data_IF_365146678361
#
_entry.id   IF_365146678361
#
_cell.length_a   1.000
_cell.length_b   1.000
_cell.length_c   1.000
_cell.angle_alpha   90.00
_cell.angle_beta   90.00
_cell.angle_gamma   90.00
#
_symmetry.space_group_name_H-M   'P 1'
#
loop_
_entity.id
_entity.type
_entity.pdbx_description
1 polymer ?
#
# COMPACT_ATOMS: atom_id res chain seq x y z
N UNK A 1 -0.21 -33.77 3.58
CA UNK A 1 0.80 -33.09 2.51
C UNK A 1 0.23 -31.96 2.28
N UNK A 2 0.45 -30.55 3.42
CA UNK A 2 -0.38 -29.50 3.04
C UNK A 2 0.08 -28.89 1.45
N UNK A 3 -0.82 -28.95 0.07
CA UNK A 3 -0.29 -28.46 -0.98
C UNK A 3 0.31 -26.90 -0.62
N UNK A 4 1.88 -26.55 -1.24
CA UNK A 4 2.31 -25.57 -0.75
C UNK A 4 1.39 -24.38 -1.32
N UNK A 5 0.75 -24.28 -2.60
CA UNK A 5 -0.43 -23.16 -3.35
C UNK A 5 -1.19 -23.01 -2.14
N UNK A 6 -1.91 -23.98 -0.91
CA UNK A 6 -2.92 -23.47 -0.06
C UNK A 6 -2.63 -22.38 0.27
N UNK A 7 -1.34 -22.73 0.98
CA UNK A 7 -0.87 -21.50 1.96
C UNK A 7 -0.45 -20.22 0.92
N UNK A 8 -0.22 -20.09 -0.11
CA UNK A 8 0.05 -18.87 -0.13
C UNK A 8 -1.02 -18.31 -0.55
N UNK A 9 -1.92 -18.98 -1.01
CA UNK A 9 -3.74 -18.12 -1.08
C UNK A 9 -4.17 -18.06 0.18
N UNK A 10 -3.84 -18.58 1.02
CA UNK A 10 -4.18 -17.64 2.46
C UNK A 10 -3.64 -16.46 3.09
N UNK A 11 -2.33 -16.61 2.50
CA UNK A 11 -1.69 -15.40 3.03
C UNK A 11 -1.81 -14.40 2.36
N UNK A 12 -1.96 -14.65 0.69
CA UNK A 12 -2.73 -13.49 -0.48
C UNK A 12 -4.01 -13.13 0.71
N UNK A 13 -4.68 -13.74 0.66
CA UNK A 13 -5.92 -13.11 1.92
C UNK A 13 -5.78 -12.64 2.78
N UNK A 14 -5.30 -13.07 3.31
CA UNK A 14 -4.43 -12.13 4.50
C UNK A 14 -4.02 -10.76 4.63
N UNK A 15 -3.01 -10.49 3.09
CA UNK A 15 -2.99 -9.54 3.10
C UNK A 15 -3.48 -8.64 2.61
N UNK A 16 -4.63 -9.03 2.00
CA UNK A 16 -6.01 -8.35 1.31
C UNK A 16 -6.66 -7.71 2.39
N UNK A 17 -6.72 -8.41 3.11
CA UNK A 17 -7.64 -8.04 4.20
C UNK A 17 -7.51 -7.12 5.51
N UNK A 18 -5.80 -7.06 5.55
CA UNK A 18 -5.33 -6.17 5.98
C UNK A 18 -4.98 -4.75 5.10
N UNK A 19 -4.98 -4.67 3.56
CA UNK A 19 -4.72 -3.96 2.97
C UNK A 19 -6.09 -2.77 2.73
N UNK A 20 -6.92 -3.65 2.82
CA UNK A 20 -8.61 -2.98 2.65
C UNK A 20 -8.88 -2.09 3.82
N UNK A 21 -8.25 -2.44 5.03
CA UNK A 21 -8.32 -0.92 6.35
C UNK A 21 -7.96 0.11 6.01
N UNK A 22 -7.12 0.79 4.90
CA UNK A 22 -6.07 1.42 4.88
C UNK A 22 -6.18 1.90 3.05
N UNK A 23 -6.22 1.31 2.56
CA UNK A 23 -6.53 1.24 1.04
C UNK A 23 -7.36 2.19 0.57
N UNK A 24 -9.02 2.65 1.18
CA UNK A 24 -9.34 3.91 1.22
C UNK A 24 -8.66 5.07 1.24
N UNK A 25 -8.15 5.44 2.55
CA UNK A 25 -7.09 6.90 3.00
C UNK A 25 -6.03 6.57 2.18
N UNK A 26 -5.39 5.72 1.65
CA UNK A 26 -4.33 5.58 0.71
C UNK A 26 -4.42 6.12 -0.73
N UNK A 27 -5.73 5.63 -1.25
CA UNK A 27 -5.82 5.86 -2.40
C UNK A 27 -6.68 7.01 -2.63
N UNK A 28 -7.33 7.85 -1.65
CA UNK A 28 -7.73 8.74 -1.72
C UNK A 28 -6.55 9.73 -1.97
N UNK A 29 -5.22 9.80 -0.79
CA UNK A 29 -4.11 10.34 -0.80
C UNK A 29 -3.26 10.48 -2.07
N UNK A 30 -3.50 9.41 -2.99
CA UNK A 30 -2.60 8.48 -4.10
C UNK A 30 -3.24 9.52 -5.08
N UNK A 31 -4.79 9.49 -5.51
CA UNK A 31 -5.89 9.93 -6.25
C UNK A 31 -5.37 11.93 -6.30
N UNK A 32 -5.29 12.41 -4.91
CA UNK A 32 -5.04 13.63 -4.80
C UNK A 32 -3.89 14.22 -5.00
N UNK A 33 -3.07 13.24 -5.05
CA UNK A 33 -1.03 13.52 -5.56
C UNK A 33 -1.43 13.53 -6.98
N UNK A 34 -1.82 12.45 -7.51
CA UNK A 34 -1.66 12.11 -9.21
C UNK A 34 -2.18 13.16 -9.84
N UNK A 35 -3.54 13.93 -9.63
CA UNK A 35 -4.67 14.67 -10.10
C UNK A 35 -3.44 15.96 -9.93
N UNK A 36 -3.12 16.36 -8.96
CA UNK A 36 -2.01 18.24 -8.68
C UNK A 36 -0.61 17.77 -8.95
N UNK A 37 -0.34 16.67 -9.53
CA UNK A 37 0.74 16.65 -10.27
C UNK A 37 0.94 16.40 -11.79
N UNK A 38 -0.03 15.65 -12.36
CA UNK A 38 -0.74 16.05 -13.67
C UNK A 38 -0.57 17.36 -14.13
N UNK A 39 -1.39 18.01 -13.49
CA UNK A 39 -1.31 19.46 -13.67
C UNK A 39 -0.35 20.57 -13.67
N UNK A 40 1.04 20.20 -12.58
CA UNK A 40 2.61 20.56 -12.71
C UNK A 40 3.42 20.36 -13.72
N UNK A 41 2.88 19.25 -14.36
CA UNK A 41 4.12 18.68 -15.05
C UNK A 41 5.25 17.78 -14.30
N UNK A 42 6.07 17.11 -15.39
CA UNK A 42 7.32 16.53 -14.94
C UNK A 42 7.89 16.49 -13.60
N UNK A 43 8.03 17.81 -13.23
CA UNK A 43 9.32 17.93 -12.14
C UNK A 43 8.18 18.27 -11.17
N UNK A 44 6.83 18.54 -10.98
CA UNK A 44 5.77 17.82 -10.02
C UNK A 44 5.92 16.14 -9.30
N UNK A 45 5.99 15.30 -10.51
CA UNK A 45 5.95 13.76 -10.52
C UNK A 45 7.10 13.76 -9.89
N UNK A 46 8.07 13.72 -9.51
CA UNK A 46 9.20 13.88 -9.01
C UNK A 46 8.58 13.86 -7.03
N UNK A 47 8.30 14.73 -6.74
CA UNK A 47 7.80 15.47 -5.60
C UNK A 47 6.59 14.79 -4.86
N UNK A 48 5.87 14.63 -5.73
CA UNK A 48 4.89 13.64 -5.89
C UNK A 48 5.20 12.46 -5.19
N UNK A 49 5.83 11.92 -6.37
CA UNK A 49 6.53 10.16 -5.02
C UNK A 49 7.07 10.17 -4.36
N UNK A 50 7.91 11.86 -3.50
CA UNK A 50 8.54 11.78 -2.37
C UNK A 50 7.32 12.04 -1.14
N UNK A 51 6.20 12.86 -1.52
CA UNK A 51 5.22 12.90 -0.92
C UNK A 51 4.65 11.33 -0.34
N UNK A 52 4.41 10.49 -1.35
CA UNK A 52 3.76 9.25 -1.81
C UNK A 52 4.08 8.60 -0.26
N UNK A 53 5.80 8.16 -0.66
CA UNK A 53 6.38 7.98 0.17
C UNK A 53 6.52 7.98 1.69
N UNK A 54 6.32 9.65 1.76
CA UNK A 54 6.06 9.85 3.16
C UNK A 54 5.01 9.80 3.74
N UNK A 55 3.60 9.29 3.04
CA UNK A 55 2.02 9.91 3.54
C UNK A 55 2.35 8.18 3.92
N UNK A 56 2.71 7.20 3.18
CA UNK A 56 2.74 5.68 3.27
C UNK A 56 3.20 5.00 4.30
N UNK A 57 4.87 6.03 4.54
CA UNK A 57 5.32 5.61 5.83
C UNK A 57 4.44 6.20 7.40
N UNK A 58 3.79 7.37 7.33
CA UNK A 58 3.01 7.48 8.01
C UNK A 58 1.47 7.02 8.50
N UNK A 59 0.80 6.87 7.73
CA UNK A 59 -0.18 6.02 7.82
C UNK A 59 0.12 4.18 8.32
N UNK A 60 1.47 3.46 7.12
CA UNK A 60 2.19 2.53 7.99
C UNK A 60 2.96 2.36 9.31
N UNK A 61 2.93 3.50 9.76
CA UNK A 61 3.22 3.43 11.31
C UNK A 61 2.47 4.06 12.31
N UNK A 62 1.21 4.72 11.99
CA UNK A 62 -0.04 4.64 12.58
C UNK A 62 -0.56 3.16 12.55
N UNK A 63 -0.61 2.81 11.62
CA UNK A 63 -0.74 1.45 11.34
C UNK A 63 -0.40 0.66 12.50
N UNK A 64 1.14 0.40 12.23
CA UNK A 64 1.72 -0.27 13.12
C UNK A 64 1.21 -0.17 14.46
N UNK A 65 1.24 1.28 15.37
CA UNK A 65 1.24 1.17 16.58
C UNK A 65 -0.22 0.76 17.24
N UNK A 66 -1.32 1.33 16.08
CA UNK A 66 -3.31 0.84 16.50
C UNK A 66 -3.52 -0.19 16.81
N UNK A 67 -2.86 -1.38 15.75
CA UNK A 67 -3.23 -2.71 15.27
C UNK A 67 -2.71 -3.52 16.37
N UNK A 68 -1.98 -3.47 16.78
CA UNK A 68 -1.29 -4.44 17.67
C UNK A 68 -2.02 -5.90 18.00
N UNK A 69 -3.63 -5.89 18.36
CA UNK A 69 -3.83 -7.37 18.46
C UNK A 69 -4.44 -7.95 17.18
N UNK A 70 -3.75 -7.45 16.36
CA UNK A 70 -4.36 -8.11 14.87
C UNK A 70 -2.94 -8.36 14.47
N UNK A 71 -1.91 -7.96 14.60
CA UNK A 71 -0.58 -8.08 14.78
C UNK A 71 -0.23 -9.67 15.37
N UNK A 72 -0.68 -9.86 16.58
CA UNK A 72 -1.24 -11.15 17.42
C UNK A 72 -1.33 -11.84 16.35
N UNK A 73 -2.69 -11.80 16.04
CA UNK A 73 -3.19 -13.16 15.29
C UNK A 73 -3.01 -13.33 14.23
N UNK A 74 -1.88 -12.35 13.53
CA UNK A 74 -1.20 -12.67 12.47
C UNK A 74 0.62 -13.26 12.75
N UNK A 75 1.11 -13.15 14.25
CA UNK A 75 2.15 -14.13 14.69
C UNK A 75 1.37 -15.11 15.37
N UNK A 76 0.33 -15.55 15.53
CA UNK A 76 -0.36 -17.18 15.65
C UNK A 76 -0.50 -17.91 14.51
N UNK A 77 -0.37 -17.19 13.48
CA UNK A 77 -0.45 -17.73 12.30
C UNK A 77 1.28 -18.43 11.38
N UNK A 78 2.27 -17.89 12.52
CA UNK A 78 3.17 -17.52 11.58
C UNK A 78 4.00 -16.76 11.11
N UNK A 79 3.27 -15.76 10.57
CA UNK A 79 3.36 -14.51 9.27
C UNK A 79 3.70 -12.75 10.89
N UNK A 80 5.09 -12.98 10.29
CA UNK A 80 5.79 -11.88 10.90
C UNK A 80 4.81 -10.20 10.79
N UNK A 81 4.55 -9.36 11.64
CA UNK A 81 4.40 -8.42 11.43
C UNK A 81 4.42 -7.19 10.18
N UNK A 82 6.06 -7.27 10.12
CA UNK A 82 6.77 -7.02 9.19
C UNK A 82 6.76 -6.93 7.72
N UNK A 83 6.17 -8.41 7.66
CA UNK A 83 5.98 -8.76 6.22
C UNK A 83 4.66 -8.33 5.63
N UNK A 84 3.56 -8.17 6.78
CA UNK A 84 2.40 -8.14 6.75
C UNK A 84 2.55 -6.42 5.91
N UNK A 85 3.02 -5.69 6.54
CA UNK A 85 3.62 -3.99 6.27
C UNK A 85 4.05 -3.91 5.53
N UNK A 86 5.26 -4.46 5.17
CA UNK A 86 5.89 -4.44 3.83
C UNK A 86 5.31 -4.88 2.62
N UNK A 87 4.38 -5.92 2.86
CA UNK A 87 3.43 -6.53 1.47
C UNK A 87 2.03 -5.39 1.65
N UNK A 88 2.14 -5.03 2.29
CA UNK A 88 0.98 -3.88 2.31
C UNK A 88 1.29 -2.54 1.82
N UNK A 89 2.31 -1.81 2.33
CA UNK A 89 3.21 -0.85 1.49
C UNK A 89 3.71 -1.36 -0.05
N UNK A 90 4.09 -2.10 -0.34
CA UNK A 90 4.89 -2.66 -1.62
C UNK A 90 3.25 -2.77 -2.71
N UNK A 91 2.08 -3.65 -2.02
CA UNK A 91 0.96 -3.27 -2.86
C UNK A 91 0.76 -1.94 -3.01
N UNK A 92 0.32 -0.99 -1.93
CA UNK A 92 -0.20 0.59 -2.00
C UNK A 92 0.82 1.24 -3.24
N UNK A 93 2.11 1.48 -3.42
CA UNK A 93 3.50 1.59 -3.96
C UNK A 93 2.75 1.40 -5.35
N UNK A 94 2.93 0.26 -5.48
CA UNK A 94 2.25 -0.46 -6.91
C UNK A 94 1.26 -0.01 -7.32
N UNK A 95 -0.05 0.36 -6.75
CA UNK A 95 -1.03 0.96 -6.92
C UNK A 95 -1.07 2.30 -7.20
N UNK A 96 -0.28 3.09 -6.98
CA UNK A 96 0.34 4.47 -7.28
C UNK A 96 1.02 4.63 -8.25
N UNK A 97 2.16 3.58 -8.62
CA UNK A 97 2.92 3.90 -9.99
C UNK A 97 1.36 3.35 -10.88
N UNK A 98 0.87 2.63 -10.73
CA UNK A 98 -0.05 2.27 -12.10
C UNK A 98 -1.20 3.56 -12.14
N UNK A 99 -1.73 3.99 -11.23
CA UNK A 99 -1.97 5.31 -11.19
C UNK A 99 -1.63 6.42 -11.86
N UNK A 100 -0.26 6.72 -11.41
CA UNK A 100 0.17 8.25 -11.82
C UNK A 100 0.48 7.71 -13.58
N UNK A 101 1.43 6.06 -13.83
CA UNK A 101 1.67 5.85 -15.31
C UNK A 101 -0.02 5.80 -16.34
N UNK A 102 -1.07 5.71 -15.98
CA UNK A 102 -2.50 6.10 -16.34
C UNK A 102 -2.76 7.17 -16.55
N UNK A 103 -2.63 8.00 -15.66
CA UNK A 103 -2.98 9.07 -15.77
C UNK A 103 -1.60 10.29 -16.67
N UNK A 104 -0.46 9.83 -16.19
CA UNK A 104 0.70 10.58 -17.18
C UNK A 104 0.09 10.64 -19.08
N UNK A 105 0.00 9.35 -19.09
CA UNK A 105 -0.86 9.41 -20.38
C UNK A 105 -2.33 9.63 -21.32
N UNK A 106 -3.02 10.09 -19.99
CA UNK A 106 -4.22 10.93 -20.29
C UNK A 106 -3.55 12.42 -20.85
N UNK A 107 -2.63 13.00 -20.28
CA UNK A 107 -1.98 14.37 -20.41
C UNK A 107 -0.91 14.73 -21.58
N UNK A 108 -0.79 13.83 -21.99
CA UNK A 108 0.25 13.73 -22.55
C UNK A 108 -0.24 13.57 -24.34
#
# INVERSE_FOLDING_TARGET
>A
MKTKVGETFRLARLILRFYRRFCFVSLAISLFIVMKSAALGAPATIFAFWIKIMTTAVIGGFIYYSYHPEFQYYKNLGIGRNTMLIAAVSLDLLLYILMSATVSRLYD
#
